data_IF_664142923729
#
_entry.id   IF_664142923729
#
_cell.length_a   1.000
_cell.length_b   1.000
_cell.length_c   1.000
_cell.angle_alpha   90.00
_cell.angle_beta   90.00
_cell.angle_gamma   90.00
#
_symmetry.space_group_name_H-M   'P 1'
#
loop_
_entity.id
_entity.type
_entity.pdbx_description
1 polymer ?
#
# COMPACT_ATOMS: atom_id res chain seq x y z
N UNK A 1 43.27 -14.88 14.15
CA UNK A 1 42.14 -15.22 13.59
C UNK A 1 40.84 -15.30 14.26
N UNK A 2 40.75 -15.38 15.49
CA UNK A 2 39.13 -15.56 16.02
C UNK A 2 38.67 -14.12 16.15
N UNK A 3 39.13 -12.65 15.91
CA UNK A 3 38.17 -11.62 16.00
C UNK A 3 37.92 -11.00 14.68
N UNK A 4 38.36 -11.65 13.63
CA UNK A 4 37.16 -11.37 12.48
C UNK A 4 35.80 -11.94 12.26
N UNK A 5 35.69 -13.25 12.67
CA UNK A 5 34.08 -13.89 13.23
C UNK A 5 33.65 -13.29 14.08
N UNK A 6 34.16 -12.94 15.26
CA UNK A 6 33.65 -12.23 15.96
C UNK A 6 32.61 -10.98 15.52
N UNK A 7 33.45 -10.18 14.93
CA UNK A 7 32.96 -8.65 14.44
C UNK A 7 32.00 -8.85 13.20
N UNK A 8 32.27 -9.99 12.59
CA UNK A 8 31.33 -10.35 11.19
C UNK A 8 29.90 -10.37 11.98
N UNK A 9 29.85 -11.03 12.67
CA UNK A 9 28.54 -12.10 13.72
C UNK A 9 28.05 -11.14 14.20
N UNK A 10 28.49 -10.53 15.28
CA UNK A 10 27.70 -9.25 15.67
C UNK A 10 27.67 -7.79 14.43
N UNK A 11 27.96 -7.28 13.63
CA UNK A 11 27.30 -6.48 12.11
C UNK A 11 26.34 -7.21 11.91
N UNK A 12 26.34 -8.46 11.58
CA UNK A 12 25.08 -9.01 10.83
C UNK A 12 24.02 -9.10 11.99
N UNK A 13 23.70 -9.51 13.42
CA UNK A 13 23.04 -9.52 14.20
C UNK A 13 22.19 -8.32 14.47
N UNK A 14 23.17 -6.80 14.48
CA UNK A 14 23.20 -5.61 14.86
C UNK A 14 21.88 -5.29 13.79
N UNK A 15 22.31 -5.67 12.43
CA UNK A 15 21.59 -5.48 11.19
C UNK A 15 20.66 -5.63 11.05
N UNK A 16 20.45 -7.10 11.72
CA UNK A 16 18.98 -7.94 11.47
C UNK A 16 17.88 -7.21 12.53
N UNK A 17 18.70 -6.41 13.55
CA UNK A 17 17.81 -5.67 15.04
C UNK A 17 17.37 -4.76 14.35
N UNK A 18 18.07 -4.06 13.31
CA UNK A 18 18.05 -2.44 12.65
C UNK A 18 17.15 -2.44 11.49
N UNK A 19 17.30 -3.98 10.88
CA UNK A 19 16.22 -4.40 9.43
C UNK A 19 14.69 -4.17 10.39
N UNK A 20 14.24 -5.25 11.43
CA UNK A 20 13.15 -5.39 12.01
C UNK A 20 12.75 -3.86 12.74
N UNK A 21 13.42 -3.08 13.05
CA UNK A 21 12.73 -2.07 13.76
C UNK A 21 12.16 -0.85 12.90
N UNK A 22 13.65 -1.14 11.37
CA UNK A 22 12.24 -0.36 10.29
C UNK A 22 11.40 -0.75 9.39
N UNK A 23 11.34 -2.02 9.65
CA UNK A 23 9.97 -2.50 9.34
C UNK A 23 9.20 -2.58 10.23
N UNK A 24 9.06 -2.54 11.54
CA UNK A 24 8.25 -2.33 12.57
C UNK A 24 7.31 -1.12 12.36
N UNK A 25 8.34 -0.12 12.35
CA UNK A 25 8.32 1.59 12.05
C UNK A 25 7.17 1.81 10.48
N UNK A 26 7.43 1.14 9.83
CA UNK A 26 6.94 1.38 8.81
C UNK A 26 5.58 0.37 8.63
N UNK A 27 5.15 -0.78 9.24
CA UNK A 27 3.88 -1.43 9.47
C UNK A 27 3.11 -0.53 10.09
N UNK A 28 3.76 -0.16 11.54
CA UNK A 28 3.03 0.93 12.55
C UNK A 28 2.43 1.89 11.51
N UNK A 29 3.37 3.22 11.20
CA UNK A 29 2.54 4.21 9.89
C UNK A 29 1.69 4.09 9.41
N UNK A 30 1.54 2.68 8.52
CA UNK A 30 0.87 1.91 7.64
C UNK A 30 -1.29 1.81 8.77
N UNK A 31 -0.26 1.26 9.92
CA UNK A 31 -1.64 0.70 10.63
C UNK A 31 -2.64 1.93 11.01
N UNK A 32 -1.45 2.97 11.44
CA UNK A 32 -2.14 4.62 12.53
C UNK A 32 -2.87 5.37 11.18
N UNK A 33 -2.25 5.22 10.01
CA UNK A 33 -2.85 5.88 9.14
C UNK A 33 -4.14 5.16 8.39
N UNK A 34 -4.35 3.93 8.30
CA UNK A 34 -5.38 2.90 7.97
C UNK A 34 -6.79 2.89 9.16
N UNK A 35 -5.93 2.90 10.50
CA UNK A 35 -7.20 3.25 11.49
C UNK A 35 -7.67 4.55 11.88
N UNK A 36 -7.16 5.61 11.15
CA UNK A 36 -7.32 6.71 11.06
C UNK A 36 -8.10 6.97 10.26
N UNK A 37 -8.25 6.57 8.89
CA UNK A 37 -9.12 6.44 8.00
C UNK A 37 -10.58 5.93 7.77
N UNK A 38 -9.75 4.67 8.65
CA UNK A 38 -11.51 3.87 8.73
C UNK A 38 -12.53 4.57 9.97
N UNK A 39 -12.17 5.39 10.76
CA UNK A 39 -12.62 6.42 11.86
C UNK A 39 -13.63 6.65 11.35
N UNK A 40 -12.74 7.90 10.30
CA UNK A 40 -12.79 8.92 9.86
C UNK A 40 -14.02 9.00 8.97
N UNK A 41 -14.11 7.75 7.96
CA UNK A 41 -14.79 7.09 7.18
C UNK A 41 -16.25 6.70 7.68
N UNK A 42 -16.15 5.65 8.61
CA UNK A 42 -17.11 5.30 9.53
C UNK A 42 -17.88 6.38 10.18
N UNK A 43 -17.31 7.34 10.74
CA UNK A 43 -17.70 8.71 11.12
C UNK A 43 -18.86 9.58 10.34
N UNK A 44 -18.04 9.93 9.11
CA UNK A 44 -18.55 10.64 7.99
C UNK A 44 -20.11 9.62 7.59
N UNK A 45 -20.02 8.96 7.63
CA UNK A 45 -21.01 7.57 6.44
C UNK A 45 -22.00 7.57 7.87
N UNK A 46 -21.82 7.57 8.86
CA UNK A 46 -22.92 7.54 10.23
C UNK A 46 -23.70 9.11 9.68
N UNK A 47 -23.36 9.97 9.61
CA UNK A 47 -23.51 11.54 9.63
C UNK A 47 -24.05 11.99 8.45
N UNK A 48 -24.45 10.92 7.37
CA UNK A 48 -24.96 11.40 6.53
C UNK A 48 -24.39 12.54 5.38
N UNK A 49 -23.25 13.52 5.45
CA UNK A 49 -22.99 14.55 4.65
C UNK A 49 -22.60 14.03 3.29
N UNK A 50 -22.32 15.07 2.70
CA UNK A 50 -21.92 14.60 1.87
C UNK A 50 -20.22 13.99 1.51
N UNK A 51 -20.61 12.36 1.26
CA UNK A 51 -19.82 11.56 1.03
C UNK A 51 -18.87 11.80 0.09
N UNK A 52 -18.89 12.48 -1.35
CA UNK A 52 -17.88 12.68 -2.55
C UNK A 52 -16.85 13.56 -1.64
N UNK A 53 -17.15 14.61 -1.06
CA UNK A 53 -15.66 15.81 -1.01
C UNK A 53 -14.42 15.22 0.43
N UNK A 54 -15.24 14.69 1.22
CA UNK A 54 -14.78 14.17 2.42
C UNK A 54 -13.86 12.59 2.15
N UNK A 55 -14.50 12.18 1.43
CA UNK A 55 -13.77 10.87 0.47
C UNK A 55 -12.41 10.81 0.18
N UNK A 56 -12.39 12.01 -1.17
CA UNK A 56 -11.40 12.53 -1.53
C UNK A 56 -10.09 12.45 -0.43
N UNK A 57 -10.38 13.55 0.40
CA UNK A 57 -9.49 13.61 1.94
C UNK A 57 -8.95 12.84 2.37
N UNK A 58 -9.59 11.68 2.97
CA UNK A 58 -9.34 10.64 3.40
C UNK A 58 -8.68 9.63 3.07
N UNK A 59 -8.89 9.10 1.44
CA UNK A 59 -8.14 8.50 0.79
C UNK A 59 -6.75 9.76 0.21
N UNK A 60 -6.40 10.80 0.27
CA UNK A 60 -5.25 11.55 0.02
C UNK A 60 -4.78 11.32 1.00
N UNK A 61 -5.12 11.37 2.73
CA UNK A 61 -4.00 11.61 3.93
C UNK A 61 -3.82 10.08 3.63
N UNK A 62 -4.56 9.05 3.73
CA UNK A 62 -4.36 7.58 3.82
C UNK A 62 -3.16 7.60 2.95
N UNK A 63 -3.16 7.70 1.78
CA UNK A 63 -1.86 7.84 0.74
C UNK A 63 -0.82 7.90 1.31
N UNK A 64 -0.57 9.07 1.72
CA UNK A 64 0.43 10.03 2.48
C UNK A 64 1.23 9.08 3.52
N UNK A 65 0.29 8.20 4.65
CA UNK A 65 0.59 7.03 5.61
C UNK A 65 1.37 5.98 4.89
N UNK A 66 0.81 5.42 4.11
CA UNK A 66 0.87 4.35 2.76
C UNK A 66 2.56 4.53 2.26
N UNK A 67 2.96 5.75 1.65
CA UNK A 67 3.93 6.20 0.96
C UNK A 67 4.78 6.24 1.98
N UNK A 68 4.61 6.87 2.94
CA UNK A 68 5.65 7.19 4.18
C UNK A 68 6.20 5.41 4.67
N UNK A 69 5.03 4.83 5.25
CA UNK A 69 5.41 3.11 5.80
C UNK A 69 5.76 2.27 4.33
N UNK A 70 5.85 2.66 3.44
CA UNK A 70 6.26 1.95 2.06
C UNK A 70 8.20 2.38 2.33
N UNK A 71 8.07 3.47 1.96
CA UNK A 71 9.64 4.45 2.40
C UNK A 71 10.71 3.62 3.44
N UNK A 72 10.41 3.61 4.29
CA UNK A 72 10.56 2.53 6.04
C UNK A 72 10.72 1.54 5.31
N UNK A 73 9.78 0.39 4.58
CA UNK A 73 10.18 -1.00 4.52
C UNK A 73 11.02 -1.27 3.41
N UNK A 74 10.70 -0.42 2.18
CA UNK A 74 11.90 0.15 1.17
C UNK A 74 13.88 -0.21 1.99
N UNK A 75 13.75 0.86 3.18
CA UNK A 75 14.72 1.19 3.42
C UNK A 75 15.26 -0.53 4.20
N UNK A 76 14.36 -0.67 5.04
CA UNK A 76 14.51 -2.52 5.31
C UNK A 76 15.06 -3.34 4.39
N UNK A 77 14.41 -3.74 3.04
CA UNK A 77 14.79 -4.16 2.12
C UNK A 77 16.39 -4.32 1.61
N UNK A 78 16.66 -2.62 1.29
CA UNK A 78 17.59 -2.31 0.73
C UNK A 78 19.19 -2.44 2.19
N UNK A 79 18.62 -2.58 3.49
CA UNK A 79 19.86 -2.80 4.52
C UNK A 79 19.52 -4.49 3.93
N UNK A 80 18.84 -5.06 4.48
CA UNK A 80 18.95 -6.53 4.53
C UNK A 80 19.53 -6.94 2.90
N UNK A 81 19.65 -6.34 1.95
CA UNK A 81 20.28 -6.50 0.51
C UNK A 81 21.71 -5.87 0.86
N UNK A 82 21.97 -5.83 1.40
CA UNK A 82 23.36 -4.83 2.06
C UNK A 82 24.86 -5.57 2.83
N UNK A 83 23.82 -7.05 3.60
CA UNK A 83 24.55 -7.63 4.49
C UNK A 83 24.54 -9.17 3.93
N UNK A 84 23.30 -9.73 3.47
CA UNK A 84 23.08 -10.96 2.81
C UNK A 84 23.83 -11.24 1.57
N UNK A 85 25.01 -11.98 1.47
CA UNK A 85 25.47 -13.25 0.69
C UNK A 85 25.20 -14.41 0.73
N UNK A 86 23.73 -14.62 1.35
CA UNK A 86 23.53 -16.41 0.99
C UNK A 86 22.49 -16.83 0.07
N UNK A 87 22.44 -17.64 -0.56
CA UNK A 87 21.21 -17.87 -1.45
C UNK A 87 19.73 -17.78 -0.83
N UNK A 88 19.79 -18.39 0.24
CA UNK A 88 18.63 -19.08 0.71
C UNK A 88 17.83 -17.54 1.51
N UNK A 89 18.64 -16.44 1.85
CA UNK A 89 18.05 -15.39 2.45
C UNK A 89 17.64 -14.34 1.13
N UNK A 90 18.29 -14.52 0.28
CA UNK A 90 17.99 -13.93 -0.79
C UNK A 90 17.28 -14.51 -1.75
N UNK A 91 16.83 -15.48 -1.43
CA UNK A 91 15.59 -16.39 -1.99
C UNK A 91 14.67 -16.12 -0.98
N UNK A 92 14.50 -15.83 -0.36
CA UNK A 92 13.24 -15.50 1.21
C UNK A 92 12.98 -14.11 0.82
N UNK A 93 13.91 -13.07 0.83
CA UNK A 93 13.76 -12.32 0.39
C UNK A 93 13.07 -11.73 -1.67
N UNK A 94 13.56 -12.90 -2.45
CA UNK A 94 12.98 -12.65 -3.70
C UNK A 94 11.57 -13.13 -3.44
N UNK A 95 11.66 -13.99 -2.96
CA UNK A 95 9.88 -14.93 -2.55
C UNK A 95 8.82 -13.82 -2.20
N UNK A 96 9.20 -13.17 -1.15
CA UNK A 96 8.41 -11.77 -0.41
C UNK A 96 8.10 -11.05 -1.71
N UNK A 97 9.09 -10.21 -2.06
CA UNK A 97 9.09 -9.56 -2.98
C UNK A 97 8.31 -9.73 -4.72
N UNK A 98 8.40 -10.90 -4.87
CA UNK A 98 7.51 -11.66 -5.80
C UNK A 98 6.23 -11.44 -5.31
N UNK A 99 5.94 -12.16 -4.32
CA UNK A 99 4.37 -11.91 -3.82
C UNK A 99 3.89 -10.92 -3.53
N UNK A 100 4.62 -10.02 -2.87
CA UNK A 100 4.33 -8.63 -2.88
C UNK A 100 3.78 -7.63 -4.07
N UNK A 101 4.78 -7.79 -5.48
CA UNK A 101 4.49 -7.66 -6.83
C UNK A 101 3.65 -8.07 -7.60
N UNK A 102 3.04 -9.74 -7.81
CA UNK A 102 2.09 -10.26 -7.91
C UNK A 102 0.47 -9.94 -7.26
N UNK A 103 0.47 -9.97 -6.08
CA UNK A 103 -0.62 -9.42 -5.33
C UNK A 103 -1.19 -8.02 -5.79
N UNK A 104 -0.14 -7.29 -5.14
CA UNK A 104 0.09 -5.52 -5.46
C UNK A 104 -0.59 -5.18 -7.48
N UNK A 105 -0.13 -5.99 -8.52
CA UNK A 105 -0.47 -5.81 -9.64
C UNK A 105 -1.88 -6.85 -9.63
N UNK A 106 -2.50 -7.50 -9.37
CA UNK A 106 -3.76 -8.35 -8.98
C UNK A 106 -4.75 -7.40 -8.53
N UNK A 107 -4.72 -6.83 -7.56
CA UNK A 107 -5.08 -5.19 -6.90
C UNK A 107 -5.56 -4.27 -7.75
N UNK A 108 -4.33 -3.90 -8.58
CA UNK A 108 -4.29 -2.51 -9.42
C UNK A 108 -5.38 -2.40 -10.65
N UNK A 109 -4.93 -3.98 -10.97
CA UNK A 109 -5.58 -4.48 -12.33
C UNK A 109 -7.56 -4.02 -12.10
N UNK A 110 -7.46 -5.28 -11.17
CA UNK A 110 -9.20 -5.19 -10.23
C UNK A 110 -9.85 -3.92 -10.82
N UNK A 111 -8.68 -2.93 -9.83
CA UNK A 111 -9.93 -1.64 -9.21
C UNK A 111 -9.29 -0.83 -10.79
N UNK A 112 -8.86 -1.01 -11.49
CA UNK A 112 -9.12 -0.33 -13.05
C UNK A 112 -9.99 -0.53 -13.73
N UNK A 113 -10.52 -2.07 -13.60
CA UNK A 113 -11.29 -2.57 -14.27
C UNK A 113 -13.02 -1.92 -13.72
N UNK A 114 -12.95 -1.69 -12.28
CA UNK A 114 -14.42 -1.60 -11.57
C UNK A 114 -14.28 -0.34 -12.25
N UNK A 115 -13.43 0.60 -11.99
CA UNK A 115 -13.34 1.87 -12.85
C UNK A 115 -14.16 2.30 -14.08
N UNK A 116 -13.91 1.36 -15.14
CA UNK A 116 -13.92 1.43 -16.28
C UNK A 116 -15.53 1.19 -16.39
N UNK A 117 -15.58 0.21 -15.99
CA UNK A 117 -16.89 -0.48 -16.03
C UNK A 117 -18.29 0.52 -15.22
N UNK A 118 -17.97 1.73 -14.16
CA UNK A 118 -18.33 2.70 -13.59
C UNK A 118 -18.45 3.82 -14.76
N UNK A 119 -17.48 4.22 -15.52
CA UNK A 119 -17.40 5.11 -16.31
C UNK A 119 -17.95 5.06 -17.57
N UNK A 120 -18.30 3.41 -18.24
CA UNK A 120 -19.21 3.01 -19.31
C UNK A 120 -20.37 3.32 -19.01
N UNK A 121 -20.97 2.73 -17.76
CA UNK A 121 -22.43 3.13 -17.66
C UNK A 121 -23.00 4.58 -17.41
N UNK A 122 -22.29 5.06 -17.37
CA UNK A 122 -22.39 7.23 -17.01
C UNK A 122 -22.60 7.22 -18.68
N UNK A 123 -21.73 7.04 -19.77
CA UNK A 123 -22.05 6.96 -21.13
C UNK A 123 -23.55 6.62 -22.10
N UNK A 124 -24.05 5.83 -21.13
CA UNK A 124 -25.45 5.91 -22.11
C UNK A 124 -26.41 6.87 -22.12
N UNK A 125 -26.44 6.95 -23.85
CA UNK A 125 -27.30 8.77 -24.01
C UNK A 125 -28.83 7.94 -23.39
N UNK A 126 -29.33 9.16 -22.42
CA UNK A 126 -30.54 9.21 -22.43
C UNK A 126 -31.27 9.36 -24.03
N UNK A 127 -32.02 8.08 -24.17
CA UNK A 127 -33.29 7.97 -25.19
C UNK A 127 -33.29 9.56 -25.48
N UNK A 128 -32.96 10.04 -26.71
CA UNK A 128 -33.69 11.25 -26.95
C UNK A 128 -35.33 11.10 -27.25
N UNK A 129 -35.28 11.98 -26.46
CA UNK A 129 -37.34 11.64 -26.60
C UNK A 129 -37.55 11.92 -27.77
N UNK A 130 -38.02 10.87 -28.16
CA UNK A 130 -39.70 10.18 -29.34
C UNK A 130 -40.12 10.70 -28.07
N UNK A 131 -40.94 12.29 -28.00
CA UNK A 131 -42.03 12.94 -27.55
C UNK A 131 -41.48 14.52 -27.48
N UNK A 132 -41.57 15.08 -28.71
CA UNK A 132 -41.94 16.27 -28.88
C UNK A 132 -42.72 15.58 -30.33
N UNK A 133 -43.79 15.23 -30.11
CA UNK A 133 -45.15 15.88 -29.87
C UNK A 133 -45.73 16.67 -30.81
N UNK A 134 -45.97 16.51 -32.19
CA UNK A 134 -47.85 16.32 -32.14
C UNK A 134 -48.51 17.17 -31.12
N UNK A 135 -47.95 18.74 -31.85
CA UNK A 135 -49.19 19.77 -31.34
C UNK A 135 -48.68 20.75 -32.98
#
# INVERSE_FOLDING_TARGET
>A
MSGELVTGAGVRELIGWLVHLIEAAGALIIFVGAAWAFARFATTSLRRRSLIGEFNKIRLSLGRFLVLGLEFQLAGDVLRTAVAPSFTEIGQLAAIAAIRTVLNFFLTREIAQERAEIEGERKEPLPQAATAADV
#
